data_IF_379251711319
#
_entry.id   IF_379251711319
#
_cell.length_a   1.000
_cell.length_b   1.000
_cell.length_c   1.000
_cell.angle_alpha   90.00
_cell.angle_beta   90.00
_cell.angle_gamma   90.00
#
_symmetry.space_group_name_H-M   'P 1'
#
loop_
_entity.id
_entity.type
_entity.pdbx_description
1 polymer ?
#
# COMPACT_ATOMS: atom_id res chain seq x y z
N UNK A 1 16.80 -8.20 26.22
CA UNK A 1 15.58 -8.33 25.65
C UNK A 1 15.38 -8.43 24.25
N UNK A 2 14.71 -8.94 22.99
CA UNK A 2 13.86 -8.47 21.81
C UNK A 2 14.09 -6.96 21.91
N UNK A 3 12.95 -6.24 23.04
CA UNK A 3 12.57 -4.82 22.84
C UNK A 3 13.75 -4.12 23.44
N UNK A 4 15.27 -4.33 23.82
CA UNK A 4 15.88 -3.11 23.90
C UNK A 4 16.78 -3.42 22.56
N UNK A 5 16.34 -3.96 21.83
CA UNK A 5 17.26 -3.98 20.74
C UNK A 5 17.00 -3.41 19.80
N UNK A 6 15.45 -3.40 19.56
CA UNK A 6 14.19 -2.85 18.72
C UNK A 6 14.30 -1.42 18.76
N UNK A 7 14.02 -0.55 20.04
CA UNK A 7 14.03 0.59 20.86
C UNK A 7 14.66 1.60 20.15
N UNK A 8 15.89 1.52 19.51
CA UNK A 8 16.53 2.40 18.96
C UNK A 8 16.13 2.55 17.29
N UNK A 9 15.41 1.64 17.14
CA UNK A 9 14.68 1.67 15.73
C UNK A 9 13.33 2.42 15.54
N UNK A 10 12.95 2.59 17.35
CA UNK A 10 11.22 3.08 16.86
C UNK A 10 11.57 4.44 17.63
N UNK A 11 10.89 4.99 16.87
CA UNK A 11 10.50 6.73 16.43
C UNK A 11 8.89 7.29 16.47
N UNK A 12 8.95 8.73 16.86
CA UNK A 12 7.17 8.74 16.78
C UNK A 12 7.27 9.57 15.38
N UNK A 13 6.08 8.50 14.64
CA UNK A 13 6.11 8.26 13.37
C UNK A 13 5.37 9.85 12.68
N UNK A 14 4.63 10.95 13.78
CA UNK A 14 4.13 11.84 13.31
C UNK A 14 5.12 13.06 13.31
N UNK A 15 6.02 13.21 14.31
CA UNK A 15 7.17 14.13 14.51
C UNK A 15 7.95 13.84 13.42
N UNK A 16 8.57 12.39 12.89
CA UNK A 16 9.07 12.45 12.29
C UNK A 16 8.95 12.95 10.98
N UNK A 17 7.91 12.43 10.52
CA UNK A 17 7.23 12.82 9.54
C UNK A 17 6.80 14.29 9.23
N UNK A 18 6.38 14.98 10.16
CA UNK A 18 6.29 16.64 9.94
C UNK A 18 7.78 16.82 9.99
N UNK A 19 8.42 16.60 10.62
CA UNK A 19 10.25 16.96 10.42
C UNK A 19 10.62 16.64 8.73
N UNK A 20 9.85 15.55 8.35
CA UNK A 20 10.65 15.47 6.94
C UNK A 20 10.37 16.37 6.34
N UNK A 21 8.77 16.74 6.08
CA UNK A 21 7.85 17.51 5.47
C UNK A 21 8.52 18.83 5.17
N UNK A 22 8.88 19.58 7.19
CA UNK A 22 9.15 21.12 6.95
C UNK A 22 10.55 21.52 6.64
N UNK A 23 11.71 20.19 6.43
CA UNK A 23 12.82 20.23 5.89
C UNK A 23 13.14 19.98 4.33
N UNK A 24 11.48 20.07 3.92
CA UNK A 24 11.93 19.50 2.16
C UNK A 24 12.56 17.89 1.88
N UNK A 25 12.39 17.06 2.43
CA UNK A 25 12.86 15.98 2.42
C UNK A 25 12.37 14.90 0.96
N UNK A 26 12.60 14.66 0.11
CA UNK A 26 11.71 13.96 -1.02
C UNK A 26 11.47 12.30 0.15
N UNK A 27 10.07 12.24 -0.41
CA UNK A 27 9.34 10.97 0.88
C UNK A 27 9.05 10.27 -0.38
N UNK A 28 9.30 9.17 -0.44
CA UNK A 28 8.68 8.01 -1.40
C UNK A 28 7.70 7.58 -0.37
N UNK A 29 6.35 6.96 -0.71
CA UNK A 29 5.61 6.39 0.09
C UNK A 29 5.14 5.01 -1.06
N UNK A 30 5.05 3.88 -0.59
CA UNK A 30 4.93 2.71 -1.18
C UNK A 30 3.75 2.17 -0.69
N UNK A 31 2.33 2.15 -0.82
CA UNK A 31 1.08 1.19 -0.39
C UNK A 31 1.57 -0.40 -0.75
N UNK A 32 0.54 -1.35 0.16
CA UNK A 32 0.34 -2.29 -0.04
C UNK A 32 -0.37 -3.45 -0.09
N UNK A 33 -0.65 -4.33 -0.52
CA UNK A 33 -2.02 -4.96 -1.49
C UNK A 33 -2.29 -4.07 -2.84
N UNK A 34 -3.37 -5.01 -3.25
CA UNK A 34 -4.10 -3.83 -4.66
C UNK A 34 -5.13 -3.12 -4.13
N UNK A 35 -5.93 -2.70 -5.01
CA UNK A 35 -6.73 -1.44 -4.36
C UNK A 35 -8.00 -1.99 -4.45
N UNK A 36 -8.09 -3.07 -5.07
CA UNK A 36 -9.60 -4.36 -5.07
C UNK A 36 -9.69 -4.98 -3.40
N UNK A 37 -8.24 -4.78 -2.81
CA UNK A 37 -8.21 -5.08 -1.29
C UNK A 37 -8.14 -4.40 -0.56
N UNK A 38 -8.67 -3.48 -0.80
CA UNK A 38 -9.04 -1.36 -0.62
C UNK A 38 -10.20 -2.23 1.05
N UNK A 39 -10.11 -2.00 2.14
CA UNK A 39 -11.00 -1.98 3.27
C UNK A 39 -13.04 -1.55 3.31
N UNK A 40 -12.10 -0.70 2.85
CA UNK A 40 -13.16 0.49 2.55
C UNK A 40 -14.06 0.33 1.29
N UNK A 41 -12.95 0.36 0.23
CA UNK A 41 -13.42 0.79 -1.53
C UNK A 41 -13.14 -0.40 -2.32
N UNK A 42 -13.13 -1.66 -1.73
CA UNK A 42 -12.41 -3.09 -1.69
C UNK A 42 -13.45 -4.42 -2.53
N UNK A 43 -13.22 -4.97 -2.58
CA UNK A 43 -14.47 -6.23 -2.86
C UNK A 43 -14.97 -6.74 -1.66
N UNK A 44 -15.33 -5.91 -0.65
CA UNK A 44 -15.72 -6.29 0.96
C UNK A 44 -16.84 -7.64 0.35
N UNK A 45 -16.79 -8.68 1.23
CA UNK A 45 -15.97 -8.47 2.40
C UNK A 45 -14.45 -9.28 2.01
N UNK A 46 -13.76 -9.20 0.51
CA UNK A 46 -12.72 -10.45 0.72
C UNK A 46 -11.86 -9.19 0.21
N UNK A 47 -11.27 -8.39 1.39
CA UNK A 47 -10.28 -7.06 1.90
C UNK A 47 -9.40 -7.40 2.51
N UNK A 48 -8.18 -6.53 2.73
CA UNK A 48 -7.20 -6.52 3.58
C UNK A 48 -7.54 -5.49 4.81
N UNK A 49 -6.97 -5.40 6.07
CA UNK A 49 -7.38 -4.82 7.28
C UNK A 49 -6.61 -3.15 6.85
N UNK A 50 -6.50 -2.99 5.74
CA UNK A 50 -5.53 -1.78 5.10
C UNK A 50 -6.48 -0.91 4.13
N UNK A 51 -6.17 0.32 4.35
CA UNK A 51 -6.74 1.19 2.93
C UNK A 51 -5.32 1.20 2.48
N UNK A 52 -6.00 0.53 0.99
CA UNK A 52 -4.61 0.42 0.10
C UNK A 52 -4.88 1.56 -1.27
N UNK A 53 -5.41 2.37 -0.72
CA UNK A 53 -5.64 3.40 -2.06
C UNK A 53 -4.49 5.01 -1.50
N UNK A 54 -4.69 5.68 -2.41
CA UNK A 54 -4.19 6.42 -2.01
C UNK A 54 -4.55 7.35 -0.60
N UNK A 55 -5.30 7.47 -0.31
CA UNK A 55 -6.08 8.25 0.90
C UNK A 55 -5.65 8.09 2.04
N UNK A 56 -5.15 6.01 2.00
CA UNK A 56 -4.66 5.96 3.25
C UNK A 56 -3.11 6.13 3.31
N UNK A 57 -2.76 7.14 2.61
CA UNK A 57 -1.21 7.78 2.86
C UNK A 57 -1.53 9.06 4.13
N UNK A 58 -2.44 9.50 3.57
CA UNK A 58 -3.16 10.90 4.83
C UNK A 58 -3.62 10.29 6.06
N UNK A 59 -4.12 9.53 6.30
CA UNK A 59 -4.50 8.78 7.80
C UNK A 59 -3.40 7.63 7.93
N UNK A 60 -2.65 7.57 7.54
CA UNK A 60 -1.85 6.66 7.92
C UNK A 60 -0.32 7.12 8.54
N UNK A 61 0.00 8.12 7.58
CA UNK A 61 1.40 9.06 7.83
C UNK A 61 0.98 10.49 8.33
N UNK A 62 -0.32 10.72 8.60
CA UNK A 62 -0.62 12.25 8.79
C UNK A 62 -0.28 13.27 8.03
N UNK A 63 -0.40 13.00 6.28
CA UNK A 63 0.44 14.10 5.66
C UNK A 63 -1.14 14.68 4.66
N UNK A 64 -1.40 15.54 4.95
CA UNK A 64 -2.12 16.71 3.89
C UNK A 64 -2.36 16.15 2.88
N UNK A 65 -2.98 15.71 2.32
CA UNK A 65 -3.57 15.51 0.81
C UNK A 65 -2.23 16.50 -0.47
N UNK A 66 -2.91 18.05 0.19
CA UNK A 66 -1.89 19.03 -0.87
C UNK A 66 -0.72 18.94 -0.86
N UNK A 67 0.24 17.44 -0.05
CA UNK A 67 1.22 17.64 0.17
C UNK A 67 1.38 16.05 -0.79
N UNK A 68 0.72 15.48 -1.53
CA UNK A 68 0.83 14.13 -2.00
C UNK A 68 1.57 14.90 -3.34
N UNK A 69 2.32 14.76 -3.98
CA UNK A 69 2.92 14.98 -5.05
C UNK A 69 2.53 14.18 -6.23
N UNK A 70 3.41 13.66 -6.89
CA UNK A 70 2.97 12.23 -7.88
C UNK A 70 2.67 11.32 -7.63
N UNK A 71 1.67 10.23 -7.92
CA UNK A 71 0.97 9.40 -7.63
C UNK A 71 1.26 8.52 -8.85
N UNK A 72 2.17 7.20 -8.81
CA UNK A 72 2.26 6.14 -9.92
C UNK A 72 1.53 4.67 -9.32
N UNK A 73 0.87 5.08 -10.58
CA UNK A 73 -0.09 3.34 -10.38
C UNK A 73 0.70 2.01 -10.84
N UNK A 74 1.08 0.81 -10.22
CA UNK A 74 1.55 -0.02 -10.87
C UNK A 74 0.77 -1.37 -10.93
N UNK A 75 0.41 -1.73 -12.35
CA UNK A 75 -0.66 -2.79 -12.30
C UNK A 75 0.45 -4.05 -13.13
N UNK A 76 -0.18 -4.94 -12.51
CA UNK A 76 0.30 -6.43 -13.37
C UNK A 76 0.11 -6.59 -14.08
N UNK A 77 1.31 -7.44 -14.68
CA UNK A 77 1.33 -7.83 -16.55
C UNK A 77 -0.10 -8.43 -16.64
N UNK A 78 -0.04 -9.53 -15.86
CA UNK A 78 -1.19 -10.71 -15.66
C UNK A 78 -1.63 -10.46 -14.38
N UNK A 79 -3.39 -10.43 -14.55
CA UNK A 79 -4.20 -10.26 -13.12
C UNK A 79 -4.13 -11.87 -12.26
N UNK A 80 -3.63 -11.40 -11.20
CA UNK A 80 -3.45 -12.87 -10.15
C UNK A 80 -4.48 -12.28 -8.39
N UNK A 81 -4.98 -13.47 -8.31
CA UNK A 81 -5.99 -13.19 -6.77
C UNK A 81 -5.52 -14.47 -6.23
N UNK A 82 -5.42 -14.45 -4.83
CA UNK A 82 -5.28 -15.38 -3.62
C UNK A 82 -6.46 -15.40 -3.15
N UNK A 83 -6.75 -16.46 -2.37
CA UNK A 83 -8.08 -16.73 -1.51
C UNK A 83 -9.85 -16.26 -2.67
N UNK A 84 -10.31 -16.43 -2.15
CA UNK A 84 -11.84 -15.66 -2.37
C UNK A 84 -11.85 -14.73 -2.86
N UNK A 85 -13.20 -14.10 -3.59
CA UNK A 85 -13.75 -12.95 -3.87
C UNK A 85 -13.93 -12.85 -5.36
N UNK A 86 -14.25 -12.06 -5.96
CA UNK A 86 -14.88 -11.64 -7.55
C UNK A 86 -13.14 -11.71 -8.00
N UNK A 87 -13.30 -12.13 -8.97
CA UNK A 87 -11.83 -12.41 -10.24
C UNK A 87 -12.49 -12.49 -11.46
N UNK A 88 -13.33 -11.54 -12.25
CA UNK A 88 -13.81 -11.61 -13.61
C UNK A 88 -13.05 -12.17 -14.66
N UNK A 89 -11.79 -12.29 -14.72
CA UNK A 89 -10.70 -12.81 -15.37
C UNK A 89 -10.20 -14.19 -15.21
N UNK A 90 -10.63 -15.01 -14.26
CA UNK A 90 -10.16 -15.93 -13.77
C UNK A 90 -10.21 -17.25 -14.92
N UNK A 91 -8.89 -17.73 -15.25
CA UNK A 91 -8.84 -18.57 -16.37
C UNK A 91 -8.71 -19.63 -15.45
N UNK A 92 -9.73 -20.65 -15.49
CA UNK A 92 -10.19 -22.11 -14.79
C UNK A 92 -9.52 -23.02 -15.84
N UNK A 93 -9.44 -23.08 -16.97
CA UNK A 93 -8.67 -24.27 -18.27
C UNK A 93 -7.21 -23.90 -18.21
N UNK A 94 -6.23 -23.27 -17.55
CA UNK A 94 -4.99 -22.87 -17.54
C UNK A 94 -4.36 -23.37 -16.46
N UNK A 95 -3.27 -24.45 -16.66
CA UNK A 95 -2.61 -24.93 -15.80
C UNK A 95 -1.46 -23.60 -15.59
N UNK A 96 -1.86 -22.80 -14.62
CA UNK A 96 -0.79 -21.89 -14.48
C UNK A 96 -0.15 -22.60 -12.89
N UNK A 97 1.06 -23.11 -13.19
CA UNK A 97 1.73 -23.45 -12.01
C UNK A 97 2.92 -22.06 -11.56
N UNK A 98 2.06 -21.23 -11.12
CA UNK A 98 2.76 -20.20 -10.21
C UNK A 98 2.49 -19.68 -9.11
N UNK A 99 3.49 -19.52 -8.41
CA UNK A 99 3.48 -19.11 -6.56
C UNK A 99 1.73 -18.12 -6.66
N UNK A 100 1.03 -18.14 -6.40
CA UNK A 100 -0.34 -16.78 -6.63
C UNK A 100 -0.35 -15.95 -5.47
N UNK A 101 1.13 -14.82 -5.65
CA UNK A 101 1.30 -13.70 -5.03
C UNK A 101 1.08 -12.77 -5.95
N UNK A 102 -0.41 -11.34 -5.07
CA UNK A 102 -0.79 -10.22 -5.61
C UNK A 102 -0.11 -9.25 -5.21
N UNK A 103 0.21 -8.56 -6.34
CA UNK A 103 1.19 -7.15 -5.78
C UNK A 103 0.75 -5.85 -6.57
N UNK A 104 0.04 -5.22 -6.25
CA UNK A 104 0.28 -3.84 -6.64
C UNK A 104 0.50 -2.83 -5.91
N UNK A 105 1.62 -1.99 -6.22
CA UNK A 105 2.45 -1.34 -5.50
C UNK A 105 2.02 -0.19 -5.77
N UNK A 106 1.60 1.27 -5.13
CA UNK A 106 1.37 2.67 -5.62
C UNK A 106 2.59 2.93 -4.91
N UNK A 107 3.29 4.16 -5.76
CA UNK A 107 4.30 4.93 -5.37
C UNK A 107 3.99 6.41 -5.29
N UNK A 108 4.47 7.21 -4.15
CA UNK A 108 3.52 8.50 -4.11
C UNK A 108 5.14 9.01 -4.08
N UNK A 109 5.44 10.32 -5.21
CA UNK A 109 6.61 11.17 -4.69
C UNK A 109 5.99 12.66 -4.59
N UNK A 110 6.42 12.97 -3.46
CA UNK A 110 6.40 14.41 -3.43
C UNK A 110 7.87 15.49 -3.85
N UNK A 111 7.16 16.20 -4.78
CA UNK A 111 7.98 17.52 -4.89
C UNK A 111 7.91 18.62 -4.12
#
# INVERSE_FOLDING_TARGET
MLGDRLRPFVVDSVVYMLKALTTGKRILVEGANALMLDIDFGTYPFVTSSSTAVGGICTGLGIPPRRIGKVIGVMKAYTTRVGGGPFPTEQLNVRISCDNQQYAFMYVTGG
#
